data_IF_349441274676
#
_entry.id   IF_349441274676
#
_cell.length_a   1.000
_cell.length_b   1.000
_cell.length_c   1.000
_cell.angle_alpha   90.00
_cell.angle_beta   90.00
_cell.angle_gamma   90.00
#
_symmetry.space_group_name_H-M   'P 1'
#
loop_
_entity.id
_entity.type
_entity.pdbx_description
1 polymer ?
#
# COMPACT_ATOMS: atom_id res chain seq x y z
N UNK A 1 -19.41 0.12 13.33
CA UNK A 1 -18.45 0.00 12.35
C UNK A 1 -18.29 -1.56 12.10
N UNK A 2 -19.10 -2.25 10.77
CA UNK A 2 -19.10 -3.19 10.26
C UNK A 2 -17.45 -3.55 9.49
N UNK A 3 -16.98 -4.21 10.16
CA UNK A 3 -15.47 -4.86 9.55
C UNK A 3 -15.79 -5.62 8.91
N UNK A 4 -15.69 -5.39 7.78
CA UNK A 4 -16.21 -6.14 5.96
C UNK A 4 -15.57 -7.46 6.29
N UNK A 5 -16.80 -8.84 6.19
CA UNK A 5 -16.99 -10.51 6.41
C UNK A 5 -15.78 -10.65 5.84
N UNK A 6 -14.91 -11.44 6.90
CA UNK A 6 -14.57 -12.66 7.00
C UNK A 6 -15.12 -13.72 7.21
N UNK A 7 -15.59 -14.28 5.74
CA UNK A 7 -16.25 -15.83 5.66
C UNK A 7 -15.58 -16.71 4.81
N UNK A 8 -14.70 -17.51 4.34
CA UNK A 8 -14.18 -18.85 4.04
C UNK A 8 -13.17 -18.88 3.23
N UNK A 9 -12.09 -19.16 3.90
CA UNK A 9 -11.00 -20.41 3.73
C UNK A 9 -11.18 -20.97 2.47
N UNK A 10 -10.38 -21.16 1.28
CA UNK A 10 -10.75 -21.87 -0.24
C UNK A 10 -11.60 -21.32 -1.21
N UNK A 11 -12.40 -20.24 -1.13
CA UNK A 11 -13.34 -20.01 -1.69
C UNK A 11 -13.36 -18.29 -2.09
N UNK A 12 -13.04 -17.58 -0.90
CA UNK A 12 -13.43 -16.24 -0.66
C UNK A 12 -12.92 -15.12 -1.02
N UNK A 13 -11.97 -15.14 -2.67
CA UNK A 13 -11.27 -13.83 -2.85
C UNK A 13 -11.51 -13.67 -3.90
N UNK A 14 -11.98 -12.62 -4.57
CA UNK A 14 -12.80 -12.28 -5.98
C UNK A 14 -11.20 -12.67 -6.74
N UNK A 15 -11.73 -13.14 -8.11
CA UNK A 15 -10.69 -12.88 -9.33
C UNK A 15 -11.06 -11.91 -10.07
N UNK A 16 -10.11 -11.75 -11.10
CA UNK A 16 -10.36 -10.76 -11.74
C UNK A 16 -11.62 -10.37 -12.57
N UNK A 17 -12.38 -9.58 -13.19
CA UNK A 17 -11.44 -8.25 -12.50
C UNK A 17 -11.97 -8.00 -10.93
N UNK A 18 -11.23 -7.27 -10.13
CA UNK A 18 -10.86 -7.01 -9.01
C UNK A 18 -11.41 -5.44 -8.52
N UNK A 19 -12.62 -5.81 -8.14
CA UNK A 19 -13.16 -4.65 -7.74
C UNK A 19 -12.06 -3.10 -7.37
N UNK A 20 -12.70 -1.89 -7.86
CA UNK A 20 -11.88 -0.85 -7.14
C UNK A 20 -11.74 -0.28 -5.81
N UNK A 21 -12.94 -0.66 -5.22
CA UNK A 21 -12.40 -0.69 -3.14
C UNK A 21 -11.72 -1.62 -2.86
N UNK A 22 -10.98 -2.22 -3.66
CA UNK A 22 -10.20 -3.53 -3.08
C UNK A 22 -9.17 -2.73 -3.53
N UNK A 23 -8.63 -2.07 -4.98
CA UNK A 23 -7.62 -1.89 -5.24
C UNK A 23 -7.36 -0.40 -4.60
N UNK A 24 -7.93 0.03 -4.07
CA UNK A 24 -7.63 1.40 -3.24
C UNK A 24 -7.01 0.88 -1.68
N UNK A 25 -8.07 -0.13 -1.38
CA UNK A 25 -7.23 -0.36 -0.06
C UNK A 25 -6.40 -1.04 0.18
N UNK A 26 -5.85 -1.89 -1.12
CA UNK A 26 -4.60 -2.71 -1.13
C UNK A 26 -3.12 -1.37 -1.19
N UNK A 27 -4.14 -0.56 -2.27
CA UNK A 27 -2.76 0.76 -2.54
C UNK A 27 -2.52 1.35 -1.10
N UNK A 28 -3.67 1.68 -0.85
CA UNK A 28 -3.63 2.24 1.15
C UNK A 28 -2.91 1.37 2.24
N UNK A 29 -2.55 0.31 2.00
CA UNK A 29 -2.09 -1.28 2.74
C UNK A 29 -2.95 -1.36 4.07
N UNK A 30 -4.14 -1.14 3.54
CA UNK A 30 -5.62 -1.62 4.57
C UNK A 30 -5.62 -2.98 4.79
N UNK A 31 -5.47 -3.38 3.65
CA UNK A 31 -5.93 -5.06 3.38
C UNK A 31 -5.39 -5.82 4.43
N UNK A 32 -6.20 -7.00 5.23
CA UNK A 32 -5.15 -8.12 6.42
C UNK A 32 -4.08 -8.69 5.58
N UNK A 33 -2.94 -8.82 6.13
CA UNK A 33 -1.68 -9.41 5.49
C UNK A 33 -1.81 -10.69 4.33
N UNK A 34 -3.04 -11.77 4.41
CA UNK A 34 -3.38 -12.80 3.79
C UNK A 34 -3.82 -12.77 2.70
N UNK A 35 -4.93 -11.38 2.63
CA UNK A 35 -5.78 -10.92 1.99
C UNK A 35 -4.87 -10.20 0.58
N UNK A 36 -4.18 -9.25 1.23
CA UNK A 36 -3.15 -8.45 0.50
C UNK A 36 -1.96 -9.84 -0.73
N UNK A 37 -1.57 -10.96 0.04
CA UNK A 37 -0.86 -11.72 -0.56
C UNK A 37 -2.00 -12.05 -1.77
N UNK A 38 -2.66 -12.39 -1.90
CA UNK A 38 -3.76 -12.92 -2.99
C UNK A 38 -4.41 -12.11 -4.00
N UNK A 39 -4.48 -10.76 -3.63
CA UNK A 39 -4.11 -10.21 -4.48
C UNK A 39 -3.27 -9.41 -4.99
N UNK A 40 -1.72 -9.32 -4.81
CA UNK A 40 -0.39 -9.02 -5.28
C UNK A 40 -0.61 -9.97 -6.57
N UNK A 41 -0.87 -11.36 -6.17
CA UNK A 41 -0.71 -12.92 -7.11
C UNK A 41 -1.90 -12.67 -8.17
N UNK A 42 -3.25 -11.78 -7.89
CA UNK A 42 -4.11 -11.56 -8.73
C UNK A 42 -4.10 -10.47 -9.69
N UNK A 43 -3.06 -9.41 -9.07
CA UNK A 43 -2.78 -8.56 -10.21
C UNK A 43 -1.19 -8.93 -10.95
N UNK A 44 -0.99 -9.85 -10.84
CA UNK A 44 0.31 -9.48 -11.64
C UNK A 44 -0.23 -10.37 -12.85
N UNK A 45 -1.47 -10.76 -12.81
CA UNK A 45 -1.96 -11.64 -14.13
C UNK A 45 -2.96 -10.32 -14.87
N UNK A 46 -3.69 -9.67 -13.96
CA UNK A 46 -4.59 -8.23 -14.08
C UNK A 46 -3.79 -7.19 -15.18
N UNK A 47 -3.89 -6.89 -16.30
CA UNK A 47 -3.04 -5.55 -17.32
C UNK A 47 -4.16 -4.55 -16.57
N UNK A 48 -5.52 -4.56 -16.38
CA UNK A 48 -6.46 -3.82 -15.90
C UNK A 48 -6.09 -2.86 -14.49
N UNK A 49 -6.23 -4.00 -13.26
CA UNK A 49 -5.73 -3.34 -12.21
C UNK A 49 -4.82 -2.82 -12.14
N UNK A 50 -3.43 -3.40 -13.01
CA UNK A 50 -1.79 -2.59 -13.03
C UNK A 50 -2.27 -1.16 -13.41
N UNK A 51 -3.13 -0.99 -14.21
CA UNK A 51 -3.23 0.45 -14.96
C UNK A 51 -3.76 1.08 -13.42
N UNK A 52 -4.45 0.52 -13.02
CA UNK A 52 -5.84 1.57 -12.20
C UNK A 52 -4.30 2.25 -11.08
N UNK A 53 -3.94 1.00 -10.44
CA UNK A 53 -3.19 1.25 -9.02
C UNK A 53 -1.84 2.27 -9.77
N UNK A 54 -1.38 2.46 -11.18
CA UNK A 54 -0.38 2.88 -11.83
C UNK A 54 -1.04 4.52 -11.48
N UNK A 55 -2.19 4.59 -12.20
CA UNK A 55 -2.61 5.83 -12.22
C UNK A 55 -3.17 6.50 -10.48
N UNK A 56 -3.13 5.69 -9.88
CA UNK A 56 -3.09 6.19 -7.89
C UNK A 56 -1.94 6.91 -7.95
N UNK A 57 -0.94 5.85 -8.18
CA UNK A 57 0.87 6.33 -7.81
C UNK A 57 1.11 7.55 -8.62
N UNK A 58 0.44 7.78 -10.06
CA UNK A 58 0.72 9.14 -10.84
C UNK A 58 0.25 10.39 -9.88
N UNK A 59 -0.94 10.22 -9.37
CA UNK A 59 -2.05 11.34 -8.66
C UNK A 59 -2.07 11.45 -7.33
N UNK A 60 -1.00 10.16 -7.05
CA UNK A 60 0.10 10.99 -5.52
C UNK A 60 1.13 11.61 -5.96
N UNK A 61 1.47 11.28 -6.68
CA UNK A 61 2.80 11.94 -6.81
C UNK A 61 2.91 13.56 -7.64
N UNK A 62 1.74 13.90 -8.21
CA UNK A 62 1.33 14.69 -8.23
C UNK A 62 0.60 15.39 -7.21
N UNK A 63 -0.06 15.14 -6.45
CA UNK A 63 -0.35 15.83 -4.88
C UNK A 63 0.85 16.02 -4.14
N UNK A 64 1.95 15.23 -4.73
CA UNK A 64 2.65 15.38 -3.37
C UNK A 64 3.62 16.56 -4.38
N UNK A 65 3.94 16.85 -5.54
CA UNK A 65 4.53 17.90 -6.00
C UNK A 65 3.54 19.36 -5.82
N UNK A 66 2.29 19.28 -5.60
CA UNK A 66 2.00 20.51 -5.04
C UNK A 66 2.21 21.19 -3.82
N UNK A 67 2.69 20.61 -3.04
CA UNK A 67 2.82 20.80 -1.73
C UNK A 67 3.95 22.44 -1.92
N UNK A 68 3.35 23.13 -1.27
CA UNK A 68 4.54 24.15 -1.36
C UNK A 68 5.66 24.04 0.10
N UNK A 69 5.42 23.28 0.74
CA UNK A 69 6.43 23.24 1.71
C UNK A 69 6.92 21.55 2.60
N UNK A 70 7.79 21.58 2.33
CA UNK A 70 8.31 20.55 3.16
C UNK A 70 9.10 20.34 4.31
N UNK A 71 8.11 19.68 5.12
CA UNK A 71 7.97 20.26 6.89
C UNK A 71 9.39 19.39 7.13
N UNK A 72 10.36 19.53 7.58
CA UNK A 72 11.54 19.90 7.94
C UNK A 72 11.67 18.65 9.03
N UNK A 73 11.88 17.41 8.49
CA UNK A 73 12.19 16.39 9.77
C UNK A 73 13.33 16.88 11.04
N UNK A 74 12.49 17.21 12.27
CA UNK A 74 13.23 17.60 13.72
C UNK A 74 14.51 16.73 13.48
N UNK A 75 15.69 17.68 14.26
CA UNK A 75 17.16 17.18 13.88
C UNK A 75 17.41 15.58 15.05
N UNK A 76 16.78 15.93 15.81
CA UNK A 76 16.34 15.57 16.83
C UNK A 76 15.87 13.70 16.71
N UNK A 77 14.67 13.43 16.06
CA UNK A 77 13.93 12.67 15.39
C UNK A 77 15.19 12.04 14.50
N UNK A 78 15.66 12.63 13.36
CA UNK A 78 16.69 12.12 12.44
C UNK A 78 17.79 11.50 13.05
N UNK A 79 18.08 12.28 13.94
CA UNK A 79 19.79 11.64 14.97
C UNK A 79 19.26 10.10 15.19
N UNK A 80 17.87 10.27 16.12
CA UNK A 80 17.57 9.12 16.50
C UNK A 80 17.33 7.69 15.35
N UNK A 81 16.66 8.18 14.25
CA UNK A 81 16.65 7.49 13.00
C UNK A 81 17.68 6.75 12.80
N UNK A 82 18.52 7.50 11.89
CA UNK A 82 19.84 7.36 11.61
C UNK A 82 20.61 6.66 12.45
N UNK A 83 20.98 6.57 13.97
CA UNK A 83 21.09 5.50 15.02
C UNK A 83 20.60 4.37 15.03
N UNK A 84 19.47 4.40 14.90
CA UNK A 84 18.71 2.70 14.91
C UNK A 84 18.62 1.96 13.85
N UNK A 85 19.36 2.34 12.50
CA UNK A 85 19.63 2.15 10.85
C UNK A 85 20.84 1.62 11.29
N UNK A 86 21.77 2.51 11.84
CA UNK A 86 23.25 2.20 11.79
C UNK A 86 23.53 0.92 12.85
N UNK A 87 23.04 0.89 13.72
CA UNK A 87 22.90 -0.43 14.83
C UNK A 87 22.24 -1.60 14.26
N UNK A 88 21.60 -2.15 12.86
CA UNK A 88 21.18 -3.07 12.19
C UNK A 88 21.90 -3.55 10.76
N UNK A 89 22.86 -2.19 10.45
CA UNK A 89 23.56 -2.23 9.33
C UNK A 89 25.63 -3.18 9.90
N UNK A 90 25.58 -3.10 11.08
CA UNK A 90 26.77 -2.88 11.22
C UNK A 90 26.73 -4.44 12.33
N UNK A 91 25.84 -5.50 11.94
CA UNK A 91 25.10 -7.13 12.79
C UNK A 91 25.57 -7.42 11.44
#
# INVERSE_FOLDING_TARGET
MEHNGAESRDGQYPGPPLPADILIDFHAGQLDPAFAEHVRTVIADDPDARRILAALDATNADLVSLRDEEIPIPPDVRTRMLGTISRFHTD
#
